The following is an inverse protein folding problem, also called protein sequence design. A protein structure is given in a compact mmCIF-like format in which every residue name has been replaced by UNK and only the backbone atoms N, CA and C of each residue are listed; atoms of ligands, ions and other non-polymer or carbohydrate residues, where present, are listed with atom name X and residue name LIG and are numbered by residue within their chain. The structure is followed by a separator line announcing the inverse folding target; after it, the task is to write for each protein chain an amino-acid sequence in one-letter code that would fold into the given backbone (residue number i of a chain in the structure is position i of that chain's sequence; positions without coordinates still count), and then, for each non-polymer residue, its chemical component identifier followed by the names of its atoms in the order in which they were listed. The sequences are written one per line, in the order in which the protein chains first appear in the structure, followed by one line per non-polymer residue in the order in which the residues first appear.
data_IF_044339116075
#
_entry.id   IF_044339116075
#
_cell.length_a   1.000
_cell.length_b   1.000
_cell.length_c   1.000
_cell.angle_alpha   90.00
_cell.angle_beta   90.00
_cell.angle_gamma   90.00
#
_symmetry.space_group_name_H-M   'P 1'
#
loop_
_entity.id
_entity.type
_entity.pdbx_description
1 polymer ?
#
# COMPACT_ATOMS: atom_id res chain seq x y z
N UNK A 1 -14.38 13.83 2.61
CA UNK A 1 -14.38 12.69 3.06
C UNK A 1 -13.54 13.00 4.46
N UNK A 2 -13.90 12.87 5.61
CA UNK A 2 -12.85 12.61 6.96
C UNK A 2 -11.91 11.64 6.92
N UNK A 3 -10.78 12.16 7.23
CA UNK A 3 -9.37 10.98 6.51
C UNK A 3 -10.06 9.80 7.59
N UNK A 4 -10.71 9.79 8.81
CA UNK A 4 -10.94 8.91 9.72
C UNK A 4 -12.27 8.30 9.15
N UNK A 5 -13.06 8.73 8.31
CA UNK A 5 -13.98 7.97 7.43
C UNK A 5 -13.39 7.08 6.76
N UNK A 6 -12.27 7.17 6.09
CA UNK A 6 -11.76 6.68 4.76
C UNK A 6 -11.42 5.29 5.30
N UNK A 7 -10.58 5.25 6.63
CA UNK A 7 -9.64 4.51 7.34
C UNK A 7 -10.35 3.70 8.05
N UNK A 8 -11.75 4.08 8.21
CA UNK A 8 -12.77 2.96 8.52
C UNK A 8 -13.35 2.04 7.64
N UNK A 9 -13.88 2.67 6.31
CA UNK A 9 -14.43 1.80 5.32
C UNK A 9 -12.60 0.72 4.57
N UNK A 10 -11.71 1.55 4.51
CA UNK A 10 -10.35 0.56 4.39
C UNK A 10 -10.36 -0.45 5.23
N UNK A 11 -10.25 0.12 6.70
CA UNK A 11 -10.45 -1.44 7.61
C UNK A 11 -11.35 -2.53 7.12
N UNK A 12 -12.63 -1.92 6.56
CA UNK A 12 -13.98 -3.33 6.51
C UNK A 12 -13.35 -3.74 5.05
N UNK A 13 -12.66 -3.28 4.00
CA UNK A 13 -12.79 -3.30 3.31
C UNK A 13 -11.25 -4.95 3.19
N UNK A 14 -10.47 -4.42 4.16
CA UNK A 14 -9.33 -5.36 4.56
C UNK A 14 -9.98 -6.53 4.98
N UNK A 15 -10.79 -6.08 5.85
CA UNK A 15 -11.55 -7.73 6.81
C UNK A 15 -12.53 -8.73 5.90
N UNK A 16 -12.99 -7.92 4.43
CA UNK A 16 -13.80 -8.62 4.10
C UNK A 16 -13.02 -9.20 2.82
N UNK A 17 -11.76 -8.49 2.53
CA UNK A 17 -11.16 -9.86 1.23
C UNK A 17 -9.91 -10.41 2.27
N UNK A 18 -9.76 -10.11 3.07
CA UNK A 18 -8.47 -10.88 3.63
C UNK A 18 -8.39 -11.81 4.36
N UNK A 19 -7.98 -13.08 5.31
CA UNK A 19 -8.21 -13.73 6.56
C UNK A 19 -7.72 -12.53 7.58
N UNK A 20 -7.82 -12.97 8.78
CA UNK A 20 -7.61 -11.99 10.23
C UNK A 20 -6.23 -11.97 10.11
N UNK A 21 -5.38 -13.11 9.75
CA UNK A 21 -3.81 -13.08 10.12
C UNK A 21 -2.64 -12.02 8.70
N UNK A 22 -3.77 -12.09 7.72
CA UNK A 22 -2.98 -11.28 6.40
C UNK A 22 -3.66 -9.68 6.69
N UNK A 23 -5.30 -9.37 6.97
CA UNK A 23 -5.78 -8.34 6.74
C UNK A 23 -4.97 -7.75 8.38
N UNK A 24 -4.50 -7.94 9.76
CA UNK A 24 -3.67 -7.50 10.51
C UNK A 24 -2.35 -7.51 10.83
N UNK A 25 -2.00 -8.12 9.59
CA UNK A 25 0.06 -8.38 9.72
C UNK A 25 0.51 -7.06 9.43
N UNK A 26 1.26 -6.56 10.30
CA UNK A 26 2.33 -4.95 10.02
C UNK A 26 3.04 -5.35 8.87
N UNK A 27 3.82 -6.58 8.54
CA UNK A 27 4.31 -6.52 7.99
C UNK A 27 3.88 -6.86 6.34
N UNK A 28 2.16 -7.29 5.68
CA UNK A 28 1.84 -7.20 4.86
C UNK A 28 1.79 -5.39 4.66
N UNK A 29 1.54 -4.98 6.07
CA UNK A 29 0.93 -3.66 5.26
C UNK A 29 2.00 -2.82 4.87
N UNK A 30 3.00 -3.15 5.62
CA UNK A 30 4.37 -2.16 5.20
C UNK A 30 5.01 -2.73 3.82
N UNK A 31 4.91 -4.03 3.54
CA UNK A 31 5.23 -4.32 2.34
C UNK A 31 4.42 -4.10 0.95
N UNK A 32 2.94 -3.95 1.24
CA UNK A 32 1.98 -3.32 0.28
C UNK A 32 2.39 -1.52 0.00
N UNK A 33 1.82 -1.48 1.41
CA UNK A 33 2.69 0.65 1.09
C UNK A 33 4.39 0.71 0.24
N UNK A 34 4.72 -0.31 0.20
CA UNK A 34 6.54 0.01 -0.38
C UNK A 34 6.09 -0.27 -1.77
N UNK A 35 5.33 -1.22 -1.78
CA UNK A 35 5.08 -1.97 -3.44
C UNK A 35 4.14 -0.67 -4.53
N UNK A 36 3.13 0.03 -3.80
CA UNK A 36 2.29 1.10 -3.82
C UNK A 36 3.12 2.37 -4.24
N UNK A 37 3.84 2.49 -3.55
CA UNK A 37 5.38 3.79 -3.19
C UNK A 37 5.82 3.71 -4.61
N UNK A 38 6.53 2.28 -4.92
CA UNK A 38 7.42 1.95 -5.80
C UNK A 38 6.51 1.80 -7.17
N UNK A 39 5.41 1.54 -7.25
CA UNK A 39 4.88 1.28 -8.16
C UNK A 39 4.12 3.14 -9.10
N UNK A 40 3.76 4.21 -7.69
CA UNK A 40 3.87 5.59 -8.22
C UNK A 40 5.34 6.05 -8.45
N UNK A 41 6.12 5.70 -7.71
CA UNK A 41 7.82 6.57 -8.49
C UNK A 41 7.84 5.91 -9.63
N UNK A 42 7.64 4.88 -10.31
CA UNK A 42 7.65 4.12 -11.93
C UNK A 42 6.83 4.91 -12.58
N UNK A 43 5.74 5.35 -12.29
CA UNK A 43 4.74 6.23 -12.76
C UNK A 43 5.21 7.39 -13.64
N UNK A 44 6.23 8.20 -12.83
CA UNK A 44 7.01 9.03 -12.77
C UNK A 44 8.54 9.03 -13.99
N UNK A 45 8.95 8.09 -13.64
CA UNK A 45 10.00 7.75 -14.82
C UNK A 45 11.13 7.57 -14.40
N UNK A 46 11.04 7.31 -12.68
CA UNK A 46 11.91 7.05 -11.62
C UNK A 46 12.96 5.89 -12.22
N UNK A 47 14.44 6.12 -12.33
CA UNK A 47 14.93 5.15 -12.65
C UNK A 47 15.13 3.96 -11.67
N UNK A 48 15.22 2.62 -11.66
CA UNK A 48 15.47 1.63 -10.79
C UNK A 48 17.11 1.89 -9.67
N UNK A 49 18.27 2.55 -10.40
CA UNK A 49 19.28 2.55 -9.99
C UNK A 49 19.46 3.77 -8.41
N UNK A 50 18.56 4.56 -9.19
CA UNK A 50 17.92 6.12 -8.22
C UNK A 50 16.98 5.13 -6.96
N UNK A 51 16.28 4.91 -7.29
CA UNK A 51 15.38 3.74 -6.33
C UNK A 51 16.16 3.00 -4.73
N UNK A 52 17.54 2.33 -6.13
CA UNK A 52 18.81 1.68 -5.13
C UNK A 52 19.28 2.55 -4.14
N UNK A 53 19.86 3.67 -4.72
CA UNK A 53 20.56 4.70 -3.65
C UNK A 53 19.39 5.00 -2.37
N UNK A 54 18.11 5.50 -2.90
CA UNK A 54 17.45 6.19 -1.96
C UNK A 54 16.75 5.03 -0.57
N UNK A 55 17.36 4.13 -0.87
CA UNK A 55 17.46 2.75 -0.39
C UNK A 55 18.31 2.57 0.69
N UNK A 56 19.72 2.57 0.08
CA UNK A 56 20.98 2.46 0.96
C UNK A 56 21.01 4.08 2.07
N UNK A 57 20.67 5.26 1.27
CA UNK A 57 20.44 6.00 2.19
C UNK A 57 19.55 6.64 3.08
N UNK A 58 18.69 5.87 3.63
CA UNK A 58 17.33 5.66 4.30
C UNK A 58 17.93 4.49 5.06
N UNK A 59 18.73 3.29 4.94
CA UNK A 59 18.69 2.78 5.66
C UNK A 59 19.92 2.29 6.49
N UNK A 60 21.11 3.15 5.63
CA UNK A 60 21.85 3.38 6.60
C UNK A 60 22.35 4.28 7.68
N UNK A 61 20.81 4.65 8.32
CA UNK A 61 20.51 5.34 9.43
C UNK A 61 19.81 4.61 10.52
N UNK A 62 19.77 4.96 11.61
CA UNK A 62 19.11 4.90 12.95
C UNK A 62 17.36 5.25 12.42
N UNK A 63 16.57 3.85 12.26
CA UNK A 63 14.53 3.86 12.42
C UNK A 63 14.31 5.48 13.06
N UNK A 64 13.40 5.85 12.06
CA UNK A 64 12.68 7.26 12.81
C UNK A 64 11.20 6.51 13.63
N UNK A 65 10.75 7.23 14.21
CA UNK A 65 9.41 6.91 14.95
C UNK A 65 8.79 6.85 13.78
N UNK A 66 7.74 5.81 14.05
CA UNK A 66 6.37 5.11 13.31
C UNK A 66 5.58 6.42 12.76
N UNK A 67 5.00 6.95 14.01
CA UNK A 67 3.92 7.67 13.70
C UNK A 67 4.70 9.18 13.10
N UNK A 68 5.55 9.64 13.44
CA UNK A 68 6.46 11.12 12.61
C UNK A 68 6.83 10.46 11.15
N UNK A 69 7.30 9.38 10.69
CA UNK A 69 7.14 8.90 9.51
C UNK A 69 5.84 8.68 8.69
N UNK A 70 4.84 8.18 8.84
CA UNK A 70 3.60 8.48 8.45
C UNK A 70 2.99 9.60 8.05
N UNK A 71 3.37 10.35 8.78
CA UNK A 71 3.43 12.11 8.87
C UNK A 71 3.96 12.74 7.61
N UNK A 72 5.25 12.06 7.71
CA UNK A 72 5.97 12.81 6.59
C UNK A 72 5.49 11.85 5.21
N UNK A 73 4.95 10.29 5.39
CA UNK A 73 4.28 10.31 3.59
C UNK A 73 3.63 10.57 3.43
N UNK A 74 2.48 11.18 4.16
CA UNK A 74 1.21 12.15 3.90
C UNK A 74 1.85 13.48 3.10
N UNK A 75 2.83 14.41 4.05
CA UNK A 75 3.20 15.31 3.65
C UNK A 75 3.53 15.20 2.09
N UNK A 76 4.61 14.29 1.89
CA UNK A 76 5.15 14.46 0.98
C UNK A 76 4.03 14.14 -0.33
N UNK A 77 3.36 12.82 -0.22
CA UNK A 77 2.81 12.81 -0.85
C UNK A 77 1.57 14.06 -1.67
N UNK A 78 0.78 14.81 -0.67
CA UNK A 78 0.03 15.88 -0.83
C UNK A 78 1.16 16.95 -1.45
N UNK A 79 2.49 16.99 -1.55
CA UNK A 79 3.21 17.98 -2.12
C UNK A 79 3.58 17.43 -3.34
N UNK A 80 3.24 16.21 -3.73
CA UNK A 80 3.88 15.56 -4.99
C UNK A 80 2.64 15.75 -5.51
N UNK A 81 1.52 15.40 -4.99
CA UNK A 81 0.50 15.24 -5.44
C UNK A 81 -0.29 16.71 -6.49
N UNK A 82 0.32 17.73 -5.79
CA UNK A 82 -0.48 19.22 -5.95
C UNK A 82 0.69 19.66 -7.17
N UNK A 83 1.99 18.97 -7.12
CA UNK A 83 2.53 19.31 -8.85
C UNK A 83 2.20 18.67 -9.65
N UNK A 84 2.03 16.93 -9.49
CA UNK A 84 1.16 16.40 -10.42
C UNK A 84 0.20 16.60 -10.83
N UNK A 85 -0.18 17.32 -10.26
CA UNK A 85 -2.32 17.67 -11.05
C UNK A 85 -3.20 17.22 -10.23
N UNK A 86 -2.86 16.21 -9.25
CA UNK A 86 -3.45 14.93 -8.67
C UNK A 86 -4.82 15.80 -7.68
N UNK A 87 -6.05 15.69 -7.70
CA UNK A 87 -6.74 15.66 -6.67
C UNK A 87 -6.87 14.19 -5.49
N UNK A 88 -5.53 14.71 -4.42
CA UNK A 88 -5.62 13.60 -3.70
C UNK A 88 -6.69 13.02 -3.27
N UNK A 89 -8.14 14.06 -2.69
CA UNK A 89 -9.10 13.00 -2.03
C UNK A 89 -9.49 12.40 -2.70
N UNK A 90 -10.08 12.82 -4.22
CA UNK A 90 -10.50 12.49 -4.96
C UNK A 90 -9.97 10.70 -6.16
N UNK A 91 -8.92 10.76 -5.64
CA UNK A 91 -7.58 9.43 -6.39
C UNK A 91 -7.95 8.68 -5.28
N UNK A 92 -7.90 8.63 -4.18
CA UNK A 92 -8.04 8.05 -2.30
C UNK A 92 -9.50 7.72 -2.65
N UNK A 93 -10.61 8.33 -3.07
CA UNK A 93 -11.98 8.03 -3.26
C UNK A 93 -12.28 7.21 -4.06
N UNK A 94 -11.71 7.31 -5.58
CA UNK A 94 -12.18 6.53 -6.69
C UNK A 94 -11.43 4.98 -6.26
N UNK A 95 -10.23 4.63 -5.81
CA UNK A 95 -9.56 3.84 -5.47
C UNK A 95 -10.25 2.94 -4.86
N UNK A 96 -10.49 3.59 -3.76
CA UNK A 96 -11.40 2.94 -2.59
C UNK A 96 -12.69 2.18 -2.98
N UNK A 97 -13.49 3.22 -4.11
CA UNK A 97 -14.74 2.49 -4.26
C UNK A 97 -14.53 1.61 -5.44
N UNK A 98 -13.20 1.03 -6.66
CA UNK A 98 -12.85 0.46 -7.14
C UNK A 98 -12.69 -0.98 -6.16
N UNK A 99 -11.84 -0.69 -5.61
CA UNK A 99 -11.42 -2.25 -4.64
C UNK A 99 -12.69 -2.69 -4.19
N UNK A 100 -13.79 -1.74 -3.54
CA UNK A 100 -14.73 -2.34 -2.90
C UNK A 100 -15.35 -2.91 -3.60
N UNK A 101 -15.63 -3.05 -5.42
CA UNK A 101 -16.50 -3.90 -6.29
C UNK A 101 -16.81 -5.24 -5.97
N UNK A 102 -17.53 -5.79 -6.01
CA UNK A 102 -17.56 -7.16 -5.82
C UNK A 102 -16.63 -7.89 -7.13
N UNK A 103 -16.57 -7.76 -8.06
CA UNK A 103 -15.86 -8.03 -8.77
C UNK A 103 -14.15 -8.06 -8.31
N UNK A 104 -13.77 -7.18 -8.48
CA UNK A 104 -12.28 -7.03 -7.46
C UNK A 104 -12.12 -7.75 -6.66
N UNK A 105 -13.19 -7.49 -5.25
CA UNK A 105 -13.31 -7.80 -4.01
C UNK A 105 -12.85 -10.02 -4.52
N UNK A 106 -13.54 -10.46 -5.41
CA UNK A 106 -13.28 -11.54 -5.62
C UNK A 106 -12.13 -11.75 -6.83
N UNK A 107 -11.67 -11.33 -7.15
CA UNK A 107 -10.30 -11.40 -8.07
C UNK A 107 -9.66 -11.56 -6.53
N UNK A 108 -9.97 -10.31 -6.16
CA UNK A 108 -8.28 -10.44 -4.61
C UNK A 108 -8.50 -11.68 -3.67
N UNK A 109 -9.56 -12.30 -3.45
CA UNK A 109 -9.58 -13.43 -2.63
C UNK A 109 -9.24 -14.27 -3.39
N UNK A 110 -9.64 -15.00 -4.58
CA UNK A 110 -8.87 -15.70 -5.37
C UNK A 110 -7.69 -15.65 -5.87
N UNK A 111 -6.62 -14.54 -5.46
CA UNK A 111 -5.30 -14.45 -5.35
C UNK A 111 -4.72 -14.76 -4.65
N UNK A 112 -5.80 -14.48 -3.59
CA UNK A 112 -4.35 -14.59 -2.22
C UNK A 112 -4.79 -16.44 -1.19
N UNK A 113 -6.17 -16.70 -2.38
CA UNK A 113 -6.18 -18.15 -1.59
C UNK A 113 -4.83 -18.91 -2.91
N UNK A 114 -4.91 -18.73 -3.74
CA UNK A 114 -3.30 -19.13 -4.71
C UNK A 114 -2.25 -18.57 -4.25
N UNK A 115 -1.92 -17.92 -3.71
CA UNK A 115 -0.97 -17.20 -2.63
C UNK A 115 -0.36 -18.10 -1.98
N UNK A 116 -1.58 -18.45 -0.61
CA UNK A 116 -1.28 -19.25 0.15
C UNK A 116 -0.93 -20.96 0.26
N UNK A 117 -2.00 -21.52 -1.08
CA UNK A 117 -1.38 -22.62 -1.84
C UNK A 117 -0.24 -22.39 -2.21
N UNK A 118 0.46 -21.59 -2.92
CA UNK A 118 2.00 -22.48 -3.20
C UNK A 118 2.79 -22.22 -1.75
N UNK A 119 2.47 -21.15 -0.65
CA UNK A 119 3.70 -21.38 -0.08
C UNK A 119 3.35 -22.22 1.33
N UNK A 120 1.93 -23.18 1.45
CA UNK A 120 1.79 -24.31 1.40
C UNK A 120 2.29 -25.86 0.79
N UNK A 121 2.74 -24.91 -0.44
CA UNK A 121 3.74 -26.32 -0.80
C UNK A 121 5.12 -25.81 -0.69
N UNK A 122 5.45 -25.07 -0.82
CA UNK A 122 7.21 -24.17 -0.63
C UNK A 122 6.99 -25.20 0.74
N UNK A 123 6.59 -24.78 2.05
CA UNK A 123 7.01 -25.18 3.24
C UNK A 123 6.53 -26.67 3.47
N UNK A 124 6.13 -27.57 2.66
CA UNK A 124 6.23 -29.15 2.61
C UNK A 124 7.07 -29.78 2.03
N UNK A 125 8.25 -29.22 1.49
CA UNK A 125 9.38 -29.43 0.39
C UNK A 125 10.59 -29.33 1.43
#
# INVERSE_FOLDING_TARGET
MRLKDYENRVARWLRACFAPAIAESKEERVTRFLEEALELVQSEGFDRDRVYRMVEYVFDRSPGDPAQEVGGVIITLAAYSGVAGIDLEDAAVKELVRIEHPDIMAKIREKHVAKGAVEGIVAAT
#
